data_IF_193916042883
#
_entry.id   IF_193916042883
#
_cell.length_a   1.000
_cell.length_b   1.000
_cell.length_c   1.000
_cell.angle_alpha   90.00
_cell.angle_beta   90.00
_cell.angle_gamma   90.00
#
_symmetry.space_group_name_H-M   'P 1'
#
loop_
_entity.id
_entity.type
_entity.pdbx_description
1 polymer ?
#
# COMPACT_ATOMS: atom_id res chain seq x y z
N UNK A 1 20.95 2.79 -23.26
CA UNK A 1 19.80 2.06 -22.72
C UNK A 1 19.41 1.88 -21.45
N UNK A 2 18.62 3.19 -20.93
CA UNK A 2 18.90 3.48 -19.03
C UNK A 2 18.12 2.31 -18.38
N UNK A 3 18.58 1.67 -17.11
CA UNK A 3 17.88 0.61 -16.57
C UNK A 3 16.15 0.91 -15.83
N UNK A 4 15.37 0.29 -16.63
CA UNK A 4 14.34 0.78 -16.57
C UNK A 4 14.11 -0.10 -15.19
N UNK A 5 13.82 0.98 -13.84
CA UNK A 5 14.16 0.29 -11.96
C UNK A 5 12.56 0.54 -12.01
N UNK A 6 12.25 -0.77 -11.40
CA UNK A 6 11.01 -0.66 -10.90
C UNK A 6 10.72 -0.89 -9.22
N UNK A 7 10.37 0.42 -8.32
CA UNK A 7 10.55 0.75 -7.19
C UNK A 7 9.32 1.41 -6.30
N UNK A 8 9.40 0.82 -4.93
CA UNK A 8 8.06 1.17 -3.74
C UNK A 8 9.02 1.87 -2.92
N UNK A 9 8.31 2.82 -3.35
CA UNK A 9 9.01 4.23 -1.92
C UNK A 9 8.35 4.56 -1.13
N UNK A 10 8.31 4.99 0.17
CA UNK A 10 7.53 5.29 1.02
C UNK A 10 8.27 6.45 2.23
N UNK A 11 7.28 7.06 2.51
CA UNK A 11 7.91 8.06 3.78
C UNK A 11 6.38 7.84 4.98
N UNK A 12 7.27 7.73 6.16
CA UNK A 12 6.49 8.10 7.56
C UNK A 12 6.01 9.01 8.05
N UNK A 13 6.41 10.41 7.10
CA UNK A 13 6.07 11.89 7.53
C UNK A 13 4.52 11.96 7.51
N UNK A 14 4.00 12.54 8.52
CA UNK A 14 2.33 12.83 8.16
C UNK A 14 1.96 13.92 7.26
N UNK A 15 0.84 13.30 7.00
CA UNK A 15 0.26 14.60 6.27
C UNK A 15 -0.54 15.43 6.80
N UNK A 16 -0.13 16.97 6.38
CA UNK A 16 -0.45 18.15 7.25
C UNK A 16 -2.11 18.11 8.05
N UNK A 17 -3.04 17.04 7.18
CA UNK A 17 -5.00 16.93 7.27
C UNK A 17 -4.89 15.51 7.58
N UNK A 18 -3.68 14.31 7.60
CA UNK A 18 -4.73 12.67 7.62
C UNK A 18 -3.99 11.82 8.28
N UNK A 19 -5.00 11.16 8.75
CA UNK A 19 -4.65 9.80 9.89
C UNK A 19 -3.80 8.58 8.99
N UNK A 20 -3.46 8.73 8.05
CA UNK A 20 -2.34 8.11 7.32
C UNK A 20 -1.26 7.93 7.92
N UNK A 21 -0.90 6.26 8.33
CA UNK A 21 0.11 5.98 9.13
C UNK A 21 1.22 6.06 8.03
N UNK A 22 1.08 6.02 6.26
CA UNK A 22 2.35 6.20 5.68
C UNK A 22 1.53 6.81 3.99
N UNK A 23 2.83 7.68 3.42
CA UNK A 23 2.81 7.73 2.25
C UNK A 23 3.26 6.67 0.81
N UNK A 24 3.08 6.39 0.08
CA UNK A 24 4.02 5.53 -0.67
C UNK A 24 3.99 5.71 -2.16
N UNK A 25 4.89 5.66 -3.09
CA UNK A 25 4.58 5.51 -4.70
C UNK A 25 5.07 4.30 -5.27
N UNK A 26 4.57 3.55 -6.29
CA UNK A 26 5.51 2.56 -6.99
C UNK A 26 5.41 3.11 -8.68
N UNK A 27 6.67 2.87 -8.82
CA UNK A 27 7.00 2.69 -10.39
C UNK A 27 7.53 1.65 -11.05
N UNK A 28 7.07 1.59 -11.88
CA UNK A 28 6.66 0.37 -12.50
C UNK A 28 7.25 0.21 -14.25
N UNK A 29 8.33 1.13 -14.85
CA UNK A 29 8.48 1.21 -16.28
C UNK A 29 8.34 0.71 -16.83
N UNK A 30 9.31 -0.54 -16.37
CA UNK A 30 9.05 -2.13 -16.79
C UNK A 30 8.31 -2.95 -17.36
N UNK A 31 7.27 -2.53 -16.88
CA UNK A 31 5.95 -2.85 -16.72
C UNK A 31 4.81 -2.18 -17.83
N UNK A 32 5.37 -1.12 -18.35
CA UNK A 32 4.13 -0.42 -18.95
C UNK A 32 4.09 0.64 -17.89
N UNK A 33 3.65 0.50 -16.57
CA UNK A 33 3.21 1.10 -16.02
C UNK A 33 3.92 2.41 -15.49
N UNK A 34 3.88 3.60 -16.02
CA UNK A 34 4.89 4.47 -15.63
C UNK A 34 4.55 4.61 -13.73
N UNK A 35 3.30 4.80 -13.27
CA UNK A 35 3.11 5.24 -11.45
C UNK A 35 1.87 4.22 -11.83
N UNK A 36 1.98 3.53 -10.42
CA UNK A 36 0.67 2.51 -10.22
C UNK A 36 -0.45 3.20 -8.99
N UNK A 37 -1.17 3.70 -9.08
CA UNK A 37 -1.96 4.26 -7.88
C UNK A 37 -2.29 3.72 -6.81
N UNK A 38 -2.70 2.09 -6.93
CA UNK A 38 -2.84 2.06 -5.89
C UNK A 38 -1.96 0.55 -5.55
N UNK A 39 -1.01 0.09 -5.07
CA UNK A 39 0.18 -1.26 -5.34
C UNK A 39 -0.55 -2.12 -4.30
N UNK A 40 -1.96 -3.16 -4.13
CA UNK A 40 -1.66 -3.73 -2.77
C UNK A 40 -0.86 -4.59 -2.84
N UNK A 41 -0.06 -5.33 -3.43
CA UNK A 41 0.67 -6.33 -3.35
C UNK A 41 1.77 -6.29 -2.90
N UNK A 42 2.17 -4.62 -2.90
CA UNK A 42 3.16 -4.04 -1.99
C UNK A 42 3.13 -3.65 -0.67
N UNK A 43 1.75 -3.33 -0.34
CA UNK A 43 1.33 -3.36 1.02
C UNK A 43 1.56 -4.02 2.31
N UNK A 44 1.49 -5.38 1.70
CA UNK A 44 1.45 -6.76 2.40
C UNK A 44 2.87 -6.34 3.28
N UNK A 45 4.03 -6.80 2.15
CA UNK A 45 5.96 -6.73 2.78
C UNK A 45 5.95 -5.62 3.21
N UNK A 46 5.39 -4.04 3.22
CA UNK A 46 5.31 -2.79 3.48
C UNK A 46 4.92 -2.52 5.02
N UNK A 47 3.91 -3.26 5.12
CA UNK A 47 3.38 -3.76 6.70
C UNK A 47 4.08 -4.53 7.60
N UNK A 48 4.81 -5.56 7.13
CA UNK A 48 5.47 -6.43 7.72
C UNK A 48 7.47 -5.93 8.08
N UNK A 49 7.79 -5.13 7.24
CA UNK A 49 8.91 -4.33 6.83
C UNK A 49 8.62 -3.06 7.85
N UNK A 50 7.44 -2.45 8.09
CA UNK A 50 7.52 -1.62 9.41
C UNK A 50 7.38 -2.16 10.93
N UNK A 51 6.97 -3.21 10.81
CA UNK A 51 6.91 -3.77 12.06
C UNK A 51 8.04 -4.19 12.42
N UNK A 52 9.18 -4.84 11.65
CA UNK A 52 10.28 -5.95 12.06
C UNK A 52 11.35 -4.58 11.91
N UNK A 53 11.34 -3.70 11.49
CA UNK A 53 12.21 -2.79 11.81
C UNK A 53 11.65 -1.55 12.61
N UNK A 54 10.39 -1.60 13.57
CA UNK A 54 10.17 -1.23 14.38
C UNK A 54 9.96 0.52 14.52
N UNK A 55 9.58 0.77 13.16
CA UNK A 55 8.49 1.98 12.67
C UNK A 55 6.91 2.07 13.00
N UNK A 56 6.26 0.91 13.21
CA UNK A 56 5.33 0.70 13.81
C UNK A 56 5.13 -0.34 14.44
N UNK A 57 4.71 -0.24 16.23
CA UNK A 57 4.14 -1.01 17.56
C UNK A 57 3.36 -1.62 17.22
N UNK A 58 2.72 -3.62 16.88
CA UNK A 58 1.92 -3.76 17.73
C UNK A 58 1.16 -3.43 18.77
N UNK A 59 -0.41 -3.05 19.21
CA UNK A 59 -0.58 -2.89 20.30
C UNK A 59 -1.72 -4.02 20.35
N UNK A 60 -1.49 -4.99 21.86
CA UNK A 60 -2.28 -6.68 22.25
C UNK A 60 -2.33 -7.19 21.10
N UNK A 61 -0.98 -7.44 20.67
CA UNK A 61 -1.21 -8.38 19.53
C UNK A 61 -1.02 -8.30 18.17
N UNK A 62 -2.10 -6.67 17.76
CA UNK A 62 -2.25 -6.67 16.19
C UNK A 62 -1.81 -4.91 16.30
N UNK A 63 -1.23 -4.64 14.90
CA UNK A 63 -1.05 -3.54 14.34
C UNK A 63 -2.29 -3.08 13.26
N UNK A 64 -2.28 -1.66 12.65
CA UNK A 64 -3.37 -1.21 12.10
C UNK A 64 -2.30 0.19 10.96
N UNK A 65 -2.21 -0.07 9.94
CA UNK A 65 -1.31 1.00 9.01
C UNK A 65 -2.35 1.44 7.93
N UNK A 66 -2.33 2.63 7.54
CA UNK A 66 -3.04 3.24 6.81
C UNK A 66 -2.09 3.66 5.65
N UNK A 67 -1.92 2.87 4.23
CA UNK A 67 -1.01 3.50 3.27
C UNK A 67 -1.80 4.29 2.12
N UNK A 68 -1.45 6.08 1.93
CA UNK A 68 -2.10 6.46 1.56
C UNK A 68 -0.96 6.13 -0.39
N UNK A 69 -1.58 6.32 -1.18
CA UNK A 69 -0.91 5.86 -2.53
C UNK A 69 -1.45 6.76 -3.29
N UNK A 70 -0.63 7.00 -4.37
CA UNK A 70 -1.08 7.96 -5.62
C UNK A 70 -1.22 9.14 -5.05
N UNK A 71 -1.33 9.85 -4.17
CA UNK A 71 -1.48 11.17 -4.17
C UNK A 71 -1.33 12.30 -4.99
N UNK A 72 0.51 11.99 -4.71
CA UNK A 72 1.02 12.72 -6.07
C UNK A 72 0.81 13.20 -7.36
N UNK A 73 0.09 11.63 -8.00
CA UNK A 73 -0.31 11.67 -9.67
C UNK A 73 -2.05 12.21 -9.24
N UNK A 74 -2.79 12.67 -8.39
CA UNK A 74 -3.89 13.19 -8.40
C UNK A 74 -4.63 11.85 -8.59
N UNK A 75 -4.59 10.70 -7.89
CA UNK A 75 -5.20 9.17 -7.77
C UNK A 75 -4.83 8.71 -6.53
N UNK A 76 -5.60 9.63 -5.09
CA UNK A 76 -5.30 9.15 -3.92
C UNK A 76 -6.18 7.74 -3.86
N UNK A 77 -5.59 6.91 -3.24
CA UNK A 77 -5.96 5.72 -2.55
C UNK A 77 -5.61 5.15 -1.11
N UNK A 78 -6.59 4.75 -0.37
CA UNK A 78 -6.81 4.41 1.12
C UNK A 78 -6.24 2.76 1.14
N UNK A 79 -5.01 2.50 1.50
CA UNK A 79 -4.98 0.89 1.65
C UNK A 79 -4.72 0.91 2.79
N UNK A 80 -5.68 -0.34 3.28
CA UNK A 80 -5.51 -0.58 4.86
C UNK A 80 -4.40 -2.07 4.73
N UNK A 81 -3.95 -2.15 5.73
CA UNK A 81 -2.96 -3.10 6.52
C UNK A 81 -3.29 -3.59 7.64
N UNK A 82 -4.01 -4.70 7.90
CA UNK A 82 -4.08 -5.23 9.35
C UNK A 82 -2.96 -6.48 9.74
N UNK A 83 -2.56 -6.62 10.34
CA UNK A 83 -1.54 -7.39 11.00
C UNK A 83 -1.32 -8.07 12.42
N UNK A 84 -1.98 -9.61 12.13
CA UNK A 84 -2.44 -10.22 13.74
C UNK A 84 -0.79 -10.32 13.71
N UNK A 85 -0.90 -10.58 14.92
CA UNK A 85 0.50 -11.01 15.97
C UNK A 85 0.60 -12.12 16.94
N UNK A 86 1.33 -12.62 16.70
CA UNK A 86 1.20 -13.86 18.30
C UNK A 86 2.40 -14.52 18.26
N UNK A 87 2.83 -14.38 19.68
CA UNK A 87 4.13 -14.87 20.33
C UNK A 87 5.34 -14.21 19.79
N UNK A 88 5.35 -12.94 19.60
CA UNK A 88 5.92 -11.89 18.83
C UNK A 88 6.29 -11.81 17.07
N UNK A 89 5.72 -12.64 16.55
CA UNK A 89 5.53 -13.22 15.50
C UNK A 89 4.68 -12.58 14.99
N UNK A 90 4.21 -12.01 13.09
CA UNK A 90 3.57 -11.72 12.31
C UNK A 90 2.77 -13.30 11.76
N UNK A 91 1.45 -13.49 11.81
CA UNK A 91 1.09 -14.75 11.90
C UNK A 91 -0.02 -14.51 10.86
N UNK A 92 -0.80 -13.26 10.01
CA UNK A 92 -1.45 -12.81 9.35
C UNK A 92 -1.25 -11.29 8.95
N UNK A 93 -1.12 -10.77 7.21
CA UNK A 93 -1.28 -9.77 6.92
C UNK A 93 -2.81 -9.87 6.17
N UNK A 94 -3.43 -8.91 6.14
CA UNK A 94 -4.50 -8.96 5.21
C UNK A 94 -4.39 -7.11 4.45
N UNK A 95 -4.70 -7.05 3.94
CA UNK A 95 -4.41 -5.75 2.76
C UNK A 95 -6.51 -5.46 2.33
N UNK A 96 -6.86 -4.31 2.41
CA UNK A 96 -7.43 -4.20 1.73
C UNK A 96 -7.96 -2.54 1.36
N UNK A 97 -9.13 -2.23 1.01
CA UNK A 97 -9.76 -1.06 0.94
C UNK A 97 -11.05 -0.73 0.65
N UNK A 98 -11.74 0.80 0.32
CA UNK A 98 -12.98 0.64 -0.09
C UNK A 98 -12.80 0.80 -2.04
N UNK A 99 -14.13 0.39 -2.49
CA UNK A 99 -14.20 0.50 -3.66
C UNK A 99 -15.33 1.16 -3.77
N UNK A 100 -15.51 2.26 -5.31
CA UNK A 100 -16.61 2.47 -5.49
C UNK A 100 -16.31 1.67 -7.20
N UNK A 101 -17.93 1.52 -7.69
CA UNK A 101 -18.25 1.18 -8.52
C UNK A 101 -18.77 2.50 -9.70
N UNK A 102 -17.72 2.64 -10.95
CA UNK A 102 -17.40 3.69 -11.46
C UNK A 102 -18.01 3.47 -12.79
N UNK A 103 -18.47 2.47 -13.44
CA UNK A 103 -18.69 1.58 -14.11
C UNK A 103 -18.94 0.43 -14.52
N UNK A 104 -19.95 0.04 -15.64
CA UNK A 104 -20.84 -1.53 -15.98
C UNK A 104 -21.08 -1.43 -16.84
N UNK A 105 -20.61 -2.83 -17.56
CA UNK A 105 -21.02 -3.18 -19.30
C UNK A 105 -21.01 -4.42 -19.49
N UNK A 106 -20.95 -5.06 -20.72
CA UNK A 106 -20.87 -6.04 -21.15
C UNK A 106 -19.74 -5.85 -21.91
N UNK A 107 -18.93 -7.24 -22.10
CA UNK A 107 -17.85 -7.67 -23.13
C UNK A 107 -18.78 -8.96 -24.25
N UNK A 108 -18.35 -8.76 -25.17
CA UNK A 108 -18.66 -10.21 -25.97
C UNK A 108 -17.56 -11.00 -26.41
N UNK A 109 -17.39 -12.10 -26.03
CA UNK A 109 -16.53 -13.13 -26.24
C UNK A 109 -16.38 -12.86 -28.26
N UNK A 110 -14.80 -13.21 -28.26
CA UNK A 110 -14.39 -12.91 -29.59
C UNK A 110 -14.15 -14.39 -30.18
#
# INVERSE_FOLDING_TARGET
MGRRSTGFVFTLQPGEEDDATIFSRMFAPGFGVPEDPATGAASGPLGAYLIEYGAVHPDAGAAHIVSRQGVKMGRPSEIHISIGMSGGQIRQIRVGGKAVLVGEGTVRPG
#
